data_IF_955005291625
#
_entry.id   IF_955005291625
#
_cell.length_a   1.000
_cell.length_b   1.000
_cell.length_c   1.000
_cell.angle_alpha   90.00
_cell.angle_beta   90.00
_cell.angle_gamma   90.00
#
_symmetry.space_group_name_H-M   'P 1'
#
loop_
_entity.id
_entity.type
_entity.pdbx_description
1 polymer ?
#
# COMPACT_ATOMS: atom_id res chain seq x y z
N UNK A 1 -11.00 -45.30 -31.57
CA UNK A 1 -11.67 -44.11 -32.28
C UNK A 1 -11.73 -43.34 -30.96
N UNK A 2 -11.39 -42.13 -30.26
CA UNK A 2 -11.56 -41.07 -29.63
C UNK A 2 -13.22 -40.80 -29.42
N UNK A 3 -14.17 -41.28 -28.49
CA UNK A 3 -14.81 -40.87 -27.94
C UNK A 3 -15.40 -39.17 -28.55
N UNK A 4 -14.01 -38.28 -28.47
CA UNK A 4 -14.24 -37.02 -28.24
C UNK A 4 -14.19 -36.62 -30.41
N UNK A 5 -14.00 -37.59 -31.01
CA UNK A 5 -13.94 -37.45 -32.68
C UNK A 5 -14.95 -38.30 -33.20
N UNK A 6 -15.61 -38.98 -32.06
CA UNK A 6 -16.62 -39.50 -32.40
C UNK A 6 -18.27 -38.80 -32.99
N UNK A 7 -18.39 -38.30 -34.20
CA UNK A 7 -19.37 -37.52 -34.62
C UNK A 7 -20.87 -38.25 -34.32
N UNK A 8 -21.02 -39.44 -34.59
CA UNK A 8 -21.95 -40.24 -33.92
C UNK A 8 -22.79 -39.68 -32.63
N UNK A 9 -21.27 -39.24 -32.29
CA UNK A 9 -22.27 -38.97 -30.26
C UNK A 9 -22.69 -37.38 -30.04
N UNK A 10 -23.41 -37.31 -29.07
CA UNK A 10 -24.16 -36.13 -29.11
C UNK A 10 -23.15 -34.87 -28.32
N UNK A 11 -22.92 -33.56 -28.98
CA UNK A 11 -22.15 -32.58 -28.54
C UNK A 11 -22.01 -32.47 -26.82
N UNK A 12 -22.74 -32.75 -26.39
CA UNK A 12 -22.82 -33.20 -24.75
C UNK A 12 -21.34 -34.12 -24.73
N UNK A 13 -21.93 -35.42 -24.76
CA UNK A 13 -20.77 -36.47 -24.40
C UNK A 13 -19.68 -36.26 -24.56
N UNK A 14 -19.10 -35.67 -25.91
CA UNK A 14 -18.15 -35.50 -26.66
C UNK A 14 -17.19 -34.53 -25.88
N UNK A 15 -17.98 -33.66 -25.41
CA UNK A 15 -17.46 -33.20 -24.17
C UNK A 15 -16.78 -33.20 -23.16
N UNK A 16 -18.08 -34.08 -22.65
CA UNK A 16 -17.84 -34.41 -21.16
C UNK A 16 -16.49 -35.50 -21.14
N UNK A 17 -16.40 -36.51 -22.30
CA UNK A 17 -14.91 -37.37 -22.73
C UNK A 17 -13.56 -36.17 -22.76
N UNK A 18 -14.21 -35.28 -23.95
CA UNK A 18 -12.83 -34.04 -23.59
C UNK A 18 -12.63 -33.27 -22.24
N UNK A 19 -13.66 -32.89 -21.75
CA UNK A 19 -13.01 -32.44 -20.09
C UNK A 19 -12.89 -33.41 -19.30
N UNK A 20 -12.99 -34.57 -19.54
CA UNK A 20 -12.09 -35.74 -18.36
C UNK A 20 -10.96 -36.03 -18.96
N UNK A 21 -10.97 -36.25 -20.06
CA UNK A 21 -9.66 -36.08 -20.74
C UNK A 21 -8.39 -35.52 -20.22
N UNK A 22 -8.97 -33.82 -20.26
CA UNK A 22 -8.44 -32.80 -20.01
C UNK A 22 -8.02 -32.66 -18.58
N UNK A 23 -9.25 -33.28 -17.48
CA UNK A 23 -8.40 -33.22 -16.38
C UNK A 23 -7.57 -33.86 -15.99
N UNK A 24 -7.85 -35.03 -16.42
CA UNK A 24 -6.26 -36.17 -16.09
C UNK A 24 -5.37 -35.30 -16.82
N UNK A 25 -4.87 -34.90 -17.69
CA UNK A 25 -4.33 -34.54 -18.09
C UNK A 25 -3.63 -33.47 -17.50
N UNK A 26 -3.95 -32.40 -16.70
CA UNK A 26 -4.14 -31.29 -15.91
C UNK A 26 -2.95 -32.10 -14.82
N UNK A 27 -4.16 -33.01 -13.93
CA UNK A 27 -3.71 -33.88 -13.06
C UNK A 27 -2.03 -34.68 -12.92
N UNK A 28 -2.15 -35.09 -14.64
CA UNK A 28 -0.55 -35.82 -14.81
C UNK A 28 0.46 -34.93 -14.96
N UNK A 29 0.47 -33.57 -14.98
CA UNK A 29 1.05 -32.52 -15.31
C UNK A 29 1.46 -32.21 -16.46
N UNK A 30 0.55 -32.94 -17.97
CA UNK A 30 0.69 -33.06 -19.11
C UNK A 30 0.35 -31.77 -19.96
N UNK A 31 1.01 -30.80 -19.49
CA UNK A 31 0.48 -29.59 -20.10
C UNK A 31 0.59 -29.01 -21.13
N UNK A 32 1.18 -29.57 -22.19
CA UNK A 32 1.64 -29.54 -23.43
C UNK A 32 0.53 -30.01 -24.36
N UNK A 33 0.05 -31.51 -24.24
CA UNK A 33 -0.72 -32.09 -24.17
C UNK A 33 -2.46 -31.42 -24.14
N UNK A 34 -2.77 -30.80 -23.24
CA UNK A 34 -3.26 -30.00 -22.21
C UNK A 34 -3.91 -28.78 -23.55
N UNK A 35 -2.71 -28.32 -23.51
CA UNK A 35 -2.92 -26.78 -24.68
C UNK A 35 -3.45 -27.24 -26.22
N UNK A 36 -2.15 -27.99 -26.51
CA UNK A 36 -2.34 -29.00 -27.66
C UNK A 36 -4.44 -29.36 -28.21
N UNK A 37 -4.68 -29.77 -27.42
CA UNK A 37 -6.24 -30.48 -27.25
C UNK A 37 -6.91 -29.18 -27.42
N UNK A 38 -6.97 -27.96 -26.46
CA UNK A 38 -7.82 -27.05 -26.33
C UNK A 38 -7.75 -26.07 -27.68
N UNK A 39 -5.97 -26.18 -28.22
CA UNK A 39 -6.28 -25.42 -29.58
C UNK A 39 -7.00 -26.21 -31.04
N UNK A 40 -6.36 -27.80 -30.69
CA UNK A 40 -7.37 -28.56 -31.83
C UNK A 40 -8.91 -28.54 -31.92
N UNK A 41 -9.41 -28.21 -30.55
CA UNK A 41 -11.20 -28.91 -30.56
C UNK A 41 -11.58 -27.55 -29.97
N UNK A 42 -11.23 -26.14 -30.34
CA UNK A 42 -11.08 -25.26 -30.71
C UNK A 42 -13.01 -24.64 -31.10
N UNK A 43 -12.65 -24.83 -32.62
CA UNK A 43 -14.11 -24.95 -33.39
C UNK A 43 -15.42 -25.76 -32.96
N UNK A 44 -14.61 -27.17 -32.27
CA UNK A 44 -15.73 -27.82 -32.01
C UNK A 44 -16.91 -27.34 -30.85
N UNK A 45 -15.99 -26.86 -29.81
CA UNK A 45 -16.37 -26.81 -28.45
C UNK A 45 -16.55 -25.20 -27.87
N UNK A 46 -16.41 -24.36 -28.82
CA UNK A 46 -16.07 -22.95 -28.35
C UNK A 46 -17.36 -22.21 -27.97
N UNK A 47 -18.42 -23.29 -27.91
CA UNK A 47 -19.54 -22.18 -27.80
C UNK A 47 -20.57 -23.16 -26.42
N UNK A 48 -19.40 -24.22 -26.07
CA UNK A 48 -19.21 -24.60 -24.75
C UNK A 48 -18.78 -23.64 -23.44
N UNK A 49 -19.61 -23.34 -22.25
CA UNK A 49 -19.13 -22.25 -21.39
C UNK A 49 -17.86 -22.70 -20.57
N UNK A 50 -18.28 -24.30 -20.45
CA UNK A 50 -16.67 -24.75 -19.59
C UNK A 50 -15.41 -24.69 -20.59
N UNK A 51 -16.13 -24.67 -21.91
CA UNK A 51 -14.38 -24.48 -23.13
C UNK A 51 -13.63 -23.00 -22.58
N UNK A 52 -14.23 -21.90 -22.08
CA UNK A 52 -14.10 -20.59 -22.13
C UNK A 52 -13.18 -20.39 -20.95
N UNK A 53 -13.22 -21.30 -19.76
CA UNK A 53 -12.64 -21.50 -18.61
C UNK A 53 -11.76 -22.59 -19.11
N UNK A 54 -11.45 -23.54 -19.88
CA UNK A 54 -10.11 -24.25 -20.05
C UNK A 54 -8.94 -23.73 -20.54
N UNK A 55 -9.80 -22.59 -21.78
CA UNK A 55 -9.17 -21.90 -22.37
C UNK A 55 -8.11 -20.56 -21.54
N UNK A 56 -9.23 -20.27 -20.20
CA UNK A 56 -8.35 -18.90 -19.54
C UNK A 56 -7.32 -20.12 -18.96
N UNK A 57 -7.44 -21.13 -18.33
CA UNK A 57 -6.00 -22.77 -17.73
C UNK A 57 -4.89 -22.36 -18.91
N UNK A 58 -5.46 -22.91 -20.13
CA UNK A 58 -4.17 -22.77 -21.04
C UNK A 58 -2.85 -21.58 -21.65
N UNK A 59 -4.46 -20.39 -21.30
CA UNK A 59 -3.12 -19.11 -21.72
C UNK A 59 -2.58 -18.70 -20.11
N UNK A 60 -3.71 -18.72 -19.19
CA UNK A 60 -2.73 -18.44 -17.49
C UNK A 60 -1.31 -18.71 -17.17
N UNK A 61 -1.05 -20.33 -17.78
CA UNK A 61 -0.02 -20.98 -16.96
C UNK A 61 1.05 -20.91 -18.23
N UNK A 62 1.46 -19.61 -18.76
CA UNK A 62 2.68 -19.18 -19.59
C UNK A 62 3.43 -18.51 -18.28
N UNK A 63 4.30 -18.89 -17.69
CA UNK A 63 5.17 -18.12 -17.04
C UNK A 63 6.00 -17.07 -17.82
N UNK A 64 6.16 -15.66 -17.77
CA UNK A 64 6.44 -14.56 -18.30
C UNK A 64 5.94 -13.67 -19.29
N UNK A 65 5.01 -14.48 -19.65
CA UNK A 65 3.97 -13.62 -20.55
C UNK A 65 3.07 -12.74 -20.24
N UNK A 66 3.01 -11.65 -20.02
CA UNK A 66 2.63 -9.98 -19.40
C UNK A 66 0.88 -10.65 -20.52
N UNK A 67 1.02 -10.43 -21.35
CA UNK A 67 0.36 -10.70 -22.83
C UNK A 67 -0.65 -11.72 -22.89
N UNK A 68 0.16 -12.68 -22.64
CA UNK A 68 -0.85 -13.96 -22.49
C UNK A 68 -1.36 -13.84 -21.18
N UNK A 69 -1.23 -13.20 -20.42
CA UNK A 69 -2.05 -13.12 -18.66
C UNK A 69 -3.15 -12.45 -18.77
N UNK A 70 -2.77 -10.99 -19.92
CA UNK A 70 -4.38 -10.34 -19.65
C UNK A 70 -5.38 -11.22 -20.67
N UNK A 71 -4.68 -11.53 -21.45
CA UNK A 71 -5.91 -12.44 -22.20
C UNK A 71 -6.29 -13.36 -21.77
N UNK A 72 -5.64 -14.11 -20.58
CA UNK A 72 -6.42 -15.12 -19.63
C UNK A 72 -7.03 -14.60 -18.57
N UNK A 73 -7.22 -13.38 -18.02
CA UNK A 73 -8.02 -12.38 -17.06
C UNK A 73 -9.12 -12.49 -18.16
N UNK A 74 -8.95 -12.14 -19.15
CA UNK A 74 -10.19 -11.33 -19.57
C UNK A 74 -11.16 -12.82 -20.45
N UNK A 75 -10.45 -14.13 -20.35
CA UNK A 75 -11.34 -15.36 -20.56
C UNK A 75 -11.82 -15.65 -19.30
N UNK A 76 -11.07 -15.48 -18.45
CA UNK A 76 -11.65 -15.72 -17.20
C UNK A 76 -12.89 -14.61 -16.55
N UNK A 77 -12.84 -13.72 -16.90
CA UNK A 77 -14.14 -12.55 -16.73
C UNK A 77 -15.34 -13.31 -17.55
N UNK A 78 -14.96 -13.68 -18.93
CA UNK A 78 -16.28 -14.34 -19.48
C UNK A 78 -16.62 -15.20 -19.19
N UNK A 79 -15.50 -16.24 -19.28
CA UNK A 79 -16.27 -17.84 -18.07
C UNK A 79 -16.64 -17.10 -16.42
N UNK A 80 -16.44 -16.06 -15.89
CA UNK A 80 -17.32 -16.11 -14.82
C UNK A 80 -18.85 -15.33 -15.23
N UNK A 81 -18.80 -14.81 -16.53
CA UNK A 81 -20.19 -14.00 -17.10
C UNK A 81 -21.10 -15.32 -17.52
N UNK A 82 -20.41 -16.26 -18.26
CA UNK A 82 -20.88 -17.56 -18.39
C UNK A 82 -21.56 -18.48 -17.35
N UNK A 83 -20.50 -18.92 -16.42
CA UNK A 83 -20.75 -19.63 -15.54
C UNK A 83 -20.69 -19.15 -14.08
N UNK A 84 -21.27 -18.11 -13.63
CA UNK A 84 -21.60 -17.65 -12.28
C UNK A 84 -21.47 -17.92 -11.53
N UNK A 85 -22.19 -19.11 -11.12
CA UNK A 85 -22.27 -20.02 -9.84
C UNK A 85 -21.35 -20.94 -9.25
N UNK A 86 -20.29 -21.39 -10.71
CA UNK A 86 -19.41 -21.64 -10.62
C UNK A 86 -18.37 -21.62 -9.84
N UNK A 87 -17.38 -22.23 -8.22
CA UNK A 87 -16.83 -21.63 -7.51
C UNK A 87 -15.12 -21.46 -8.22
N UNK A 88 -15.11 -22.65 -8.96
CA UNK A 88 -13.74 -22.50 -9.68
C UNK A 88 -13.46 -21.66 -10.52
N UNK A 89 -14.06 -21.40 -11.14
CA UNK A 89 -14.50 -20.43 -12.23
C UNK A 89 -14.21 -18.86 -11.51
N UNK A 90 -14.73 -18.53 -10.53
CA UNK A 90 -14.70 -17.45 -10.08
C UNK A 90 -13.61 -17.06 -9.06
N UNK A 91 -12.65 -18.82 -8.40
CA UNK A 91 -11.45 -18.67 -8.35
C UNK A 91 -9.89 -18.23 -8.91
N UNK A 92 -10.05 -18.73 -10.48
CA UNK A 92 -9.52 -18.88 -11.32
C UNK A 92 -9.00 -17.26 -11.37
N UNK A 93 -10.51 -16.67 -11.94
CA UNK A 93 -10.50 -15.10 -11.74
C UNK A 93 -9.74 -14.15 -10.64
N UNK A 94 -9.73 -14.54 -9.93
CA UNK A 94 -8.93 -14.08 -8.67
C UNK A 94 -7.63 -14.42 -8.57
N UNK A 95 -7.11 -15.41 -8.99
CA UNK A 95 -5.98 -16.12 -8.83
C UNK A 95 -5.23 -15.26 -9.83
N UNK A 96 -6.02 -15.22 -11.20
CA UNK A 96 -5.08 -14.55 -12.07
C UNK A 96 -4.74 -12.79 -12.03
N UNK A 97 -5.70 -12.16 -11.38
CA UNK A 97 -6.37 -11.40 -11.27
C UNK A 97 -5.06 -10.60 -9.99
N UNK A 98 -4.96 -11.53 -9.25
CA UNK A 98 -4.08 -11.21 -7.70
C UNK A 98 -2.28 -11.61 -8.67
N UNK A 99 -2.40 -12.64 -9.20
CA UNK A 99 -0.84 -12.79 -9.80
C UNK A 99 -0.23 -12.08 -10.98
N UNK A 100 -1.29 -11.55 -11.00
CA UNK A 100 -0.87 -10.06 -12.11
C UNK A 100 -0.37 -9.10 -11.70
N UNK A 101 -0.60 -8.74 -10.42
CA UNK A 101 -0.11 -7.68 -9.47
C UNK A 101 1.23 -8.27 -9.19
N UNK A 102 1.14 -9.14 -8.79
CA UNK A 102 2.49 -9.84 -7.62
C UNK A 102 3.76 -10.41 -8.91
N UNK A 103 3.48 -10.58 -9.83
CA UNK A 103 4.55 -10.43 -10.91
C UNK A 103 4.94 -9.20 -11.79
N UNK A 104 4.45 -8.30 -11.27
CA UNK A 104 4.47 -6.26 -11.66
C UNK A 104 4.81 -6.88 -13.15
N UNK A 105 3.97 -7.23 -14.10
CA UNK A 105 4.32 -7.54 -15.16
C UNK A 105 4.52 -6.61 -16.37
N UNK A 106 2.96 -5.29 -15.49
CA UNK A 106 2.64 -4.49 -16.44
C UNK A 106 2.79 -2.90 -15.45
N UNK A 107 3.77 -1.69 -15.45
CA UNK A 107 3.46 -0.61 -14.47
C UNK A 107 2.25 -0.02 -14.98
N UNK A 108 1.34 -0.74 -13.65
CA UNK A 108 -0.22 0.07 -13.33
C UNK A 108 -0.15 1.11 -12.16
N UNK A 109 -1.06 2.00 -12.13
CA UNK A 109 -0.99 2.93 -11.38
C UNK A 109 -1.61 2.10 -10.33
N UNK A 110 -1.62 3.04 -9.39
CA UNK A 110 -1.62 2.17 -7.28
C UNK A 110 -3.20 2.18 -7.52
N UNK A 111 -4.32 2.75 -8.09
CA UNK A 111 -5.75 2.86 -8.39
C UNK A 111 -5.98 1.91 -8.94
N UNK A 112 -5.10 1.92 -10.01
CA UNK A 112 -5.50 0.39 -11.25
C UNK A 112 -5.24 -1.18 -10.22
N UNK A 113 -4.10 -1.32 -9.51
CA UNK A 113 -3.92 -2.12 -8.65
C UNK A 113 -5.12 -2.32 -8.18
N UNK A 114 -5.10 -1.71 -7.17
CA UNK A 114 -6.37 -1.63 -6.01
C UNK A 114 -7.76 -1.91 -6.95
N UNK A 115 -8.13 -1.40 -8.10
CA UNK A 115 -9.46 -1.95 -8.47
C UNK A 115 -9.50 -3.30 -8.83
N UNK A 116 -8.07 -4.21 -9.30
CA UNK A 116 -8.18 -5.16 -9.69
C UNK A 116 -8.05 -5.73 -8.42
N UNK A 117 -7.15 -5.84 -7.51
CA UNK A 117 -7.44 -6.88 -6.18
C UNK A 117 -8.62 -6.38 -5.09
N UNK A 118 -9.69 -5.48 -5.41
CA UNK A 118 -10.97 -5.47 -4.66
C UNK A 118 -11.59 -6.08 -6.46
N UNK A 119 -11.50 -6.35 -7.51
CA UNK A 119 -12.10 -7.73 -8.41
C UNK A 119 -11.58 -8.83 -7.35
N UNK A 120 -10.56 -8.97 -7.53
CA UNK A 120 -10.37 -10.74 -7.16
C UNK A 120 -10.56 -10.69 -5.59
N UNK A 121 -10.91 -10.38 -5.01
CA UNK A 121 -11.60 -10.21 -3.37
C UNK A 121 -12.49 -10.66 -3.71
N UNK A 122 -13.36 -9.63 -4.66
CA UNK A 122 -14.53 -9.86 -4.82
C UNK A 122 -14.83 -11.32 -5.19
N UNK A 123 -14.14 -11.47 -6.54
CA UNK A 123 -14.39 -12.83 -7.24
C UNK A 123 -14.49 -14.03 -6.02
N UNK A 124 -13.08 -14.14 -5.42
CA UNK A 124 -12.29 -15.21 -4.06
C UNK A 124 -13.91 -15.16 -3.22
N UNK A 125 -14.11 -13.83 -2.59
CA UNK A 125 -15.94 -14.76 -1.77
C UNK A 125 -16.55 -14.88 -2.31
N UNK A 126 -17.23 -15.12 -3.57
CA UNK A 126 -18.20 -15.24 -4.29
C UNK A 126 -17.78 -16.97 -4.45
N UNK A 127 -16.45 -17.54 -4.39
CA UNK A 127 -16.16 -18.77 -4.87
C UNK A 127 -15.95 -19.70 -3.15
N UNK A 128 -15.61 -18.83 -2.34
CA UNK A 128 -15.72 -19.39 -1.14
C UNK A 128 -17.38 -19.44 -0.79
N UNK A 129 -18.46 -18.23 -0.72
CA UNK A 129 -19.27 -18.49 -0.36
C UNK A 129 -20.02 -20.25 -1.25
N UNK A 130 -20.17 -20.04 -2.75
CA UNK A 130 -20.76 -21.24 -3.26
C UNK A 130 -20.45 -22.45 -2.91
N UNK A 131 -18.74 -22.62 -2.66
CA UNK A 131 -18.59 -24.00 -2.16
C UNK A 131 -18.71 -24.17 -0.62
N UNK A 132 -19.33 -23.16 0.32
CA UNK A 132 -19.41 -23.19 1.67
C UNK A 132 -17.76 -23.02 2.55
N UNK A 133 -17.14 -23.01 1.36
CA UNK A 133 -15.65 -23.00 2.17
C UNK A 133 -15.16 -24.27 2.22
N UNK A 134 -15.54 -25.58 1.43
CA UNK A 134 -15.26 -26.44 1.31
C UNK A 134 -13.66 -26.29 0.87
N UNK A 135 -13.13 -25.39 -0.10
CA UNK A 135 -11.94 -25.52 -1.12
C UNK A 135 -10.54 -24.81 -0.17
N UNK A 136 -9.49 -25.20 0.90
CA UNK A 136 -8.53 -24.82 1.48
C UNK A 136 -8.05 -23.46 0.75
N UNK A 137 -7.56 -23.62 -0.75
CA UNK A 137 -6.72 -22.85 -1.90
C UNK A 137 -7.46 -21.84 -1.61
N UNK A 138 -8.81 -21.25 -1.57
CA UNK A 138 -9.59 -20.33 -1.85
C UNK A 138 -9.25 -19.36 -0.47
N UNK A 139 -8.95 -19.92 0.47
CA UNK A 139 -8.97 -18.91 1.61
C UNK A 139 -7.52 -18.31 1.83
N UNK A 140 -6.73 -19.42 0.92
CA UNK A 140 -5.26 -19.01 0.81
C UNK A 140 -4.65 -17.98 -0.34
N UNK A 141 -5.58 -18.09 -1.18
CA UNK A 141 -5.59 -16.82 -2.44
C UNK A 141 -6.15 -15.59 -2.05
N UNK A 142 -7.36 -15.90 -0.97
CA UNK A 142 -7.96 -14.85 -0.39
C UNK A 142 -7.02 -13.56 0.73
N UNK A 143 -6.34 -14.90 1.79
CA UNK A 143 -5.14 -14.07 1.96
C UNK A 143 -3.83 -13.50 1.69
N UNK A 144 -3.58 -13.96 0.47
CA UNK A 144 -2.54 -13.20 -0.80
C UNK A 144 -3.46 -11.76 -1.09
N UNK A 145 -4.37 -11.92 -2.05
CA UNK A 145 -5.34 -10.80 -1.99
C UNK A 145 -5.27 -9.46 -0.83
N UNK A 146 -5.65 -10.51 0.69
CA UNK A 146 -5.86 -9.20 1.89
C UNK A 146 -4.52 -8.58 2.19
N UNK A 147 -3.21 -9.60 1.86
CA UNK A 147 -2.24 -8.82 2.09
C UNK A 147 -1.96 -7.93 1.26
N UNK A 148 -2.13 -7.53 -0.02
CA UNK A 148 -1.67 -6.93 -1.01
C UNK A 148 -2.60 -5.69 -0.61
N UNK A 149 -4.06 -5.69 -0.20
CA UNK A 149 -4.13 -4.90 0.02
C UNK A 149 -4.07 -3.98 1.53
N UNK A 150 -3.15 -4.63 2.29
CA UNK A 150 -2.30 -4.27 3.76
C UNK A 150 -3.45 -4.68 4.75
N UNK A 151 -4.39 -5.14 4.70
CA UNK A 151 -5.14 -6.08 5.61
C UNK A 151 -4.95 -7.45 6.35
N UNK A 152 -3.56 -7.04 7.19
CA UNK A 152 -2.89 -8.37 7.11
C UNK A 152 -3.42 -9.30 8.48
N UNK A 153 -4.24 -8.72 9.70
CA UNK A 153 -4.53 -9.35 10.42
C UNK A 153 -5.97 -10.35 9.52
N UNK A 154 -6.80 -9.42 8.60
CA UNK A 154 -7.31 -10.80 8.03
C UNK A 154 -7.11 -11.77 7.21
N UNK A 155 -5.96 -11.33 6.89
CA UNK A 155 -4.78 -12.28 5.83
C UNK A 155 -4.60 -13.45 6.41
N UNK A 156 -4.11 -12.98 7.99
CA UNK A 156 -3.62 -14.07 8.59
C UNK A 156 -4.22 -14.80 9.15
N UNK A 157 -5.77 -14.40 9.46
CA UNK A 157 -7.14 -15.16 9.85
C UNK A 157 -7.96 -16.19 8.60
N UNK A 158 -7.46 -15.63 7.74
CA UNK A 158 -7.74 -16.84 6.01
C UNK A 158 -6.93 -18.25 6.51
N UNK A 159 -5.40 -17.66 6.01
CA UNK A 159 -4.61 -18.85 6.38
C UNK A 159 -4.52 -19.69 7.69
N UNK A 160 -5.21 -19.05 9.01
CA UNK A 160 -5.76 -19.68 9.73
C UNK A 160 -6.79 -20.69 9.29
N UNK A 161 -7.78 -20.40 8.76
CA UNK A 161 -8.81 -21.19 7.96
C UNK A 161 -8.60 -21.52 6.59
N UNK A 162 -7.94 -21.54 5.98
CA UNK A 162 -6.87 -22.76 4.82
C UNK A 162 -6.67 -23.44 5.66
N UNK A 163 -5.41 -23.62 6.58
CA UNK A 163 -5.13 -24.54 6.90
C UNK A 163 -6.03 -25.59 8.07
N UNK A 164 -6.49 -24.58 8.77
CA UNK A 164 -7.48 -26.01 9.50
C UNK A 164 -8.52 -26.53 8.07
N UNK A 165 -8.66 -26.31 6.97
CA UNK A 165 -9.87 -26.98 6.59
C UNK A 165 -8.94 -27.80 5.73
N UNK A 166 -7.55 -27.85 5.27
CA UNK A 166 -6.67 -28.92 4.43
C UNK A 166 -6.98 -30.43 5.16
N UNK A 167 -6.84 -30.31 6.44
CA UNK A 167 -7.14 -31.27 7.22
C UNK A 167 -5.49 -32.40 6.51
N UNK A 168 -5.65 -33.35 7.45
CA UNK A 168 -4.06 -34.28 7.42
C UNK A 168 -4.71 -35.34 6.17
N UNK A 169 -5.52 -35.83 6.15
CA UNK A 169 -6.08 -36.99 5.03
C UNK A 169 -5.60 -36.88 3.96
N UNK A 170 -5.66 -35.99 3.60
CA UNK A 170 -5.76 -36.11 1.81
C UNK A 170 -4.03 -35.89 1.43
N UNK A 171 -3.77 -36.99 0.08
CA UNK A 171 -3.14 -36.47 -0.58
C UNK A 171 -2.39 -35.42 -1.18
N UNK A 172 -1.02 -35.11 -0.95
CA UNK A 172 -0.28 -33.91 -0.97
C UNK A 172 -0.62 -32.87 0.13
N UNK A 173 -1.43 -33.24 0.96
CA UNK A 173 -2.17 -32.05 2.47
C UNK A 173 -0.91 -31.34 2.54
N UNK A 174 0.46 -32.48 3.05
CA UNK A 174 1.81 -31.38 3.64
C UNK A 174 2.00 -30.41 2.65
N UNK A 175 2.69 -30.58 1.24
CA UNK A 175 3.10 -29.83 0.21
C UNK A 175 2.28 -28.72 0.35
N UNK A 176 0.69 -28.97 0.76
CA UNK A 176 -0.24 -27.39 0.30
C UNK A 176 0.12 -26.51 1.70
N UNK A 177 0.01 -27.28 2.73
CA UNK A 177 0.58 -27.00 4.22
C UNK A 177 1.87 -26.18 4.08
N UNK A 178 2.71 -26.60 3.57
CA UNK A 178 3.56 -26.03 3.74
C UNK A 178 3.73 -24.35 2.50
N UNK A 179 3.32 -24.79 1.24
CA UNK A 179 2.59 -23.22 0.82
C UNK A 179 1.78 -22.53 1.37
N UNK A 180 1.18 -22.71 2.28
CA UNK A 180 0.36 -21.60 3.24
C UNK A 180 1.12 -21.44 4.44
N UNK A 181 1.76 -21.67 5.04
CA UNK A 181 3.25 -21.57 5.69
C UNK A 181 3.57 -20.33 5.29
N UNK A 182 4.69 -20.66 3.97
CA UNK A 182 5.18 -19.60 3.04
C UNK A 182 4.57 -18.63 3.11
N UNK A 183 3.12 -19.01 2.46
CA UNK A 183 2.29 -17.11 2.53
C UNK A 183 2.04 -16.38 3.70
N UNK A 184 2.02 -17.36 5.00
CA UNK A 184 1.93 -16.58 6.64
C UNK A 184 3.31 -15.94 6.48
N UNK A 185 4.51 -16.34 5.90
CA UNK A 185 5.82 -15.60 6.48
C UNK A 185 5.74 -14.20 5.68
N UNK A 186 5.16 -14.41 4.04
CA UNK A 186 5.06 -13.31 3.30
C UNK A 186 4.24 -12.18 3.90
N UNK A 187 3.22 -12.67 4.38
CA UNK A 187 2.50 -11.84 5.02
C UNK A 187 3.13 -10.77 6.45
N UNK A 188 3.65 -11.84 7.30
CA UNK A 188 4.43 -11.48 8.32
C UNK A 188 5.53 -10.38 7.99
N UNK A 189 6.39 -10.29 6.70
CA UNK A 189 7.46 -9.63 6.35
C UNK A 189 6.84 -8.76 5.96
N UNK A 190 5.92 -8.78 5.07
CA UNK A 190 5.05 -7.43 4.48
C UNK A 190 4.56 -6.61 6.16
N UNK A 191 3.93 -7.01 6.70
CA UNK A 191 3.88 -6.02 8.03
C UNK A 191 4.62 -5.91 9.07
N UNK A 192 5.71 -6.56 8.61
CA UNK A 192 7.22 -5.89 9.78
C UNK A 192 7.50 -4.84 9.41
N UNK A 193 7.96 -5.02 7.79
CA UNK A 193 8.19 -3.86 7.05
C UNK A 193 7.46 -2.37 7.13
N UNK A 194 6.29 -2.39 6.52
CA UNK A 194 5.04 -1.37 6.55
C UNK A 194 5.32 -0.75 8.15
N UNK A 195 5.12 -1.75 8.97
CA UNK A 195 5.98 -1.08 10.31
C UNK A 195 6.83 -0.31 10.59
N UNK A 196 8.21 -0.77 10.30
CA UNK A 196 9.47 -0.23 10.09
C UNK A 196 9.46 1.01 9.40
N UNK A 197 9.11 1.08 8.09
CA UNK A 197 8.78 2.50 6.95
C UNK A 197 8.00 3.69 8.17
N UNK A 198 7.01 2.68 9.02
CA UNK A 198 6.06 3.84 9.52
C UNK A 198 6.89 4.25 11.19
N UNK A 199 7.80 3.96 11.57
CA UNK A 199 8.73 3.83 12.84
C UNK A 199 10.02 4.93 12.41
N UNK A 200 10.39 4.59 11.08
CA UNK A 200 11.11 5.84 10.39
C UNK A 200 11.08 6.69 10.22
N UNK A 201 9.94 6.96 9.48
CA UNK A 201 9.23 8.14 9.26
C UNK A 201 8.77 9.07 10.41
N UNK A 202 8.58 8.55 11.59
CA UNK A 202 8.16 9.05 12.33
C UNK A 202 9.48 9.64 13.44
N UNK A 203 10.71 8.70 13.66
CA UNK A 203 12.02 8.90 13.59
C UNK A 203 12.42 10.22 12.81
N UNK A 204 12.23 10.17 11.95
CA UNK A 204 12.97 11.18 10.97
C UNK A 204 12.30 12.73 11.54
N UNK A 205 10.77 12.52 11.41
CA UNK A 205 9.81 13.61 11.64
C UNK A 205 10.21 14.35 12.66
N UNK A 206 10.56 13.32 13.99
CA UNK A 206 10.96 13.59 15.18
C UNK A 206 12.09 14.63 15.39
N UNK A 207 13.30 13.54 14.64
CA UNK A 207 14.43 14.52 14.71
C UNK A 207 14.36 15.93 13.71
N UNK A 208 13.67 16.26 12.68
CA UNK A 208 13.64 17.76 12.13
C UNK A 208 12.81 18.34 13.28
N UNK A 209 12.10 17.82 14.49
CA UNK A 209 11.34 18.81 15.54
C UNK A 209 12.56 19.45 16.42
N UNK A 210 13.30 18.25 16.48
CA UNK A 210 14.18 18.43 17.54
C UNK A 210 15.43 19.39 16.71
N UNK A 211 15.74 18.91 15.79
CA UNK A 211 16.76 20.29 14.83
C UNK A 211 15.99 21.27 15.17
N UNK A 212 14.93 21.85 14.38
CA UNK A 212 13.84 23.03 15.09
C UNK A 212 14.12 24.09 16.31
N UNK A 213 14.23 22.45 17.23
CA UNK A 213 14.34 23.39 18.76
C UNK A 213 15.43 23.89 19.12
N UNK A 214 16.81 23.00 18.75
CA UNK A 214 18.12 23.11 18.57
C UNK A 214 17.87 24.27 17.86
N UNK A 215 18.31 24.91 16.57
CA UNK A 215 18.53 26.10 16.03
C UNK A 215 17.44 27.17 16.80
N UNK A 216 16.68 26.88 17.39
CA UNK A 216 15.77 28.10 17.91
C UNK A 216 16.43 28.51 19.73
N UNK A 217 16.73 27.23 20.17
CA UNK A 217 17.75 27.50 21.34
C UNK A 217 19.09 28.57 21.02
N UNK A 218 19.68 27.96 20.00
CA UNK A 218 20.88 28.87 19.42
C UNK A 218 20.91 30.13 18.82
N UNK A 219 19.60 30.71 18.57
CA UNK A 219 18.75 31.53 18.03
C UNK A 219 18.35 32.65 19.49
N UNK A 220 18.34 32.14 20.04
CA UNK A 220 17.88 32.68 21.74
C UNK A 220 18.98 32.91 22.16
N UNK A 221 20.04 31.82 22.02
CA UNK A 221 21.99 32.33 22.92
C UNK A 221 22.63 33.37 22.47
N UNK A 222 22.29 33.76 20.86
CA UNK A 222 23.01 34.10 19.84
C UNK A 222 22.51 35.53 20.22
N UNK A 223 21.08 36.27 20.42
CA UNK A 223 20.14 37.51 20.65
C UNK A 223 20.56 37.30 22.22
N UNK A 224 20.44 36.55 23.03
CA UNK A 224 21.16 37.12 24.66
C UNK A 224 22.48 37.29 24.92
N UNK A 225 23.42 37.06 23.75
CA UNK A 225 24.68 37.63 23.98
C UNK A 225 25.25 38.49 23.44
N UNK A 226 24.27 38.91 22.15
CA UNK A 226 24.67 39.96 21.57
C UNK A 226 23.86 41.12 22.33
N UNK A 227 22.91 40.83 22.97
CA UNK A 227 22.03 41.80 24.21
C UNK A 227 22.98 42.53 25.28
N UNK A 228 23.60 41.90 25.65
CA UNK A 228 24.88 41.74 27.11
C UNK A 228 26.19 42.31 26.33
N UNK A 229 26.39 41.96 25.31
CA UNK A 229 27.66 42.57 24.81
C UNK A 229 27.24 44.48 24.44
N UNK A 230 25.65 44.23 23.43
CA UNK A 230 25.83 45.55 23.35
C UNK A 230 25.58 46.39 24.48
N UNK A 231 24.82 46.07 25.57
CA UNK A 231 24.57 46.67 26.86
C UNK A 231 25.85 46.44 27.87
N UNK A 232 26.89 45.73 27.53
CA UNK A 232 28.23 46.33 28.56
C UNK A 232 28.75 47.52 27.91
N UNK A 233 28.77 47.34 26.24
CA UNK A 233 29.31 48.60 25.33
C UNK A 233 28.98 49.74 25.43
N UNK A 234 27.69 49.99 25.55
CA UNK A 234 26.57 51.30 25.82
C UNK A 234 26.82 51.50 27.35
N UNK A 235 27.37 50.48 28.16
CA UNK A 235 27.37 51.08 29.76
C UNK A 235 28.81 51.86 30.46
N UNK A 236 29.56 51.02 29.16
CA UNK A 236 30.88 51.83 29.37
C UNK A 236 31.33 53.34 28.48
N UNK A 237 30.49 53.19 27.54
CA UNK A 237 30.93 54.90 26.36
C UNK A 237 30.20 55.62 26.61
N UNK A 238 28.85 56.00 27.45
CA UNK A 238 27.53 56.84 26.86
C UNK A 238 27.49 57.36 28.88
N UNK A 239 26.60 58.33 28.46
CA UNK A 239 26.50 59.32 30.12
C UNK A 239 25.35 58.26 30.63
N UNK A 240 25.01 58.43 31.44
CA UNK A 240 23.94 57.50 32.31
C UNK A 240 22.56 57.69 31.29
N UNK A 241 22.13 59.09 31.19
CA UNK A 241 20.61 59.57 30.79
C UNK A 241 20.73 58.52 28.76
N UNK A 242 21.52 58.73 28.30
CA UNK A 242 22.48 58.32 27.01
C UNK A 242 22.21 56.90 26.72
N UNK A 243 23.08 56.01 27.55
CA UNK A 243 22.66 54.71 28.17
C UNK A 243 21.45 54.29 28.53
N UNK A 244 20.61 54.48 29.00
CA UNK A 244 18.91 53.95 29.55
C UNK A 244 18.40 54.21 28.29
N UNK A 245 18.68 55.68 27.10
CA UNK A 245 17.56 55.48 26.16
C UNK A 245 18.03 54.66 24.96
N UNK A 246 19.45 54.65 24.88
CA UNK A 246 20.03 53.38 23.90
C UNK A 246 19.36 51.97 24.22
N UNK A 247 19.21 51.96 25.60
CA UNK A 247 19.36 50.23 26.24
C UNK A 247 18.06 50.08 25.47
N UNK A 248 16.75 51.11 26.10
CA UNK A 248 15.63 50.91 25.62
C UNK A 248 14.82 50.61 24.17
N UNK A 249 15.54 50.80 23.50
CA UNK A 249 15.77 51.23 21.51
C UNK A 249 16.00 49.65 21.31
N UNK A 250 17.39 49.42 22.27
CA UNK A 250 17.68 48.60 21.57
C UNK A 250 16.57 46.55 22.23
N UNK A 251 16.49 46.86 23.64
CA UNK A 251 15.49 45.95 24.22
C UNK A 251 13.98 45.87 22.89
N UNK A 252 13.94 47.12 22.53
CA UNK A 252 13.05 47.03 21.66
C UNK A 252 13.19 46.40 20.12
N UNK A 253 14.38 46.66 19.71
CA UNK A 253 14.47 46.14 18.32
C UNK A 253 14.81 44.68 18.91
N UNK A 254 15.69 43.88 19.66
CA UNK A 254 15.33 42.64 20.06
C UNK A 254 13.84 41.94 20.25
N UNK A 255 13.06 42.10 20.38
CA UNK A 255 12.04 41.80 21.12
C UNK A 255 11.37 41.60 19.92
N UNK A 256 11.19 42.25 18.52
CA UNK A 256 10.84 42.70 17.33
C UNK A 256 11.83 41.44 16.59
N UNK A 257 12.54 41.48 16.46
CA UNK A 257 13.24 40.42 16.19
C UNK A 257 13.37 38.60 16.74
N UNK A 258 13.21 39.19 18.01
CA UNK A 258 12.84 37.76 18.58
C UNK A 258 11.23 36.94 18.49
N UNK A 259 10.21 38.28 17.42
CA UNK A 259 9.00 37.76 17.29
C UNK A 259 9.15 37.18 15.98
N UNK A 260 9.46 38.10 15.28
CA UNK A 260 9.83 37.49 13.91
C UNK A 260 10.34 36.05 13.42
N UNK A 261 11.41 36.05 14.20
CA UNK A 261 12.17 34.42 14.41
C UNK A 261 11.20 33.90 15.34
N UNK A 262 10.26 33.86 16.10
CA UNK A 262 9.42 33.28 16.60
C UNK A 262 8.40 32.82 15.78
N UNK A 263 8.00 33.90 14.87
CA UNK A 263 7.12 33.24 13.58
C UNK A 263 7.76 32.63 13.04
N UNK A 264 8.41 33.07 12.31
CA UNK A 264 9.11 31.35 11.31
C UNK A 264 9.05 30.33 11.82
N UNK A 265 9.33 29.88 13.71
CA UNK A 265 9.58 28.77 14.04
C UNK A 265 8.31 27.88 14.74
N UNK A 266 7.51 28.70 14.97
CA UNK A 266 6.19 28.34 15.97
C UNK A 266 5.17 27.96 14.57
N UNK A 267 4.94 26.14 14.65
CA UNK A 267 3.89 25.92 13.67
C UNK A 267 2.30 25.59 13.84
N UNK A 268 2.24 26.26 15.53
CA UNK A 268 0.50 25.94 16.06
C UNK A 268 0.47 26.83 17.34
N UNK A 269 -0.56 27.37 16.79
CA UNK A 269 -1.63 28.08 18.06
C UNK A 269 -1.11 29.64 19.11
N UNK A 270 0.35 29.65 18.78
CA UNK A 270 1.12 31.41 19.20
C UNK A 270 1.12 32.24 18.35
N UNK A 271 0.11 32.88 17.46
CA UNK A 271 0.57 34.13 16.35
C UNK A 271 -0.01 35.33 17.55
N UNK A 272 -1.05 35.09 18.36
CA UNK A 272 -1.61 36.21 18.75
C UNK A 272 -0.63 36.66 20.27
N UNK A 273 -0.10 36.09 20.67
CA UNK A 273 1.29 36.00 21.83
C UNK A 273 2.38 36.71 20.75
N UNK A 274 2.95 35.82 19.40
CA UNK A 274 3.74 36.98 19.15
C UNK A 274 3.51 38.13 18.14
N UNK A 275 2.20 38.39 17.95
CA UNK A 275 1.90 39.79 17.58
C UNK A 275 1.91 40.97 18.82
N UNK A 276 1.49 39.97 20.04
CA UNK A 276 1.82 40.51 21.19
C UNK A 276 3.15 41.32 22.22
N UNK A 277 3.96 40.40 21.32
CA UNK A 277 5.31 40.78 21.75
C UNK A 277 5.46 41.53 21.00
N UNK A 278 5.26 41.72 19.34
CA UNK A 278 5.65 42.52 18.39
C UNK A 278 5.88 43.87 19.24
N UNK A 279 4.38 43.97 19.24
CA UNK A 279 3.50 45.30 19.49
C UNK A 279 4.32 45.87 20.59
N UNK A 280 4.58 45.26 21.72
CA UNK A 280 5.50 45.33 23.03
C UNK A 280 6.94 46.11 22.45
N UNK A 281 7.50 45.54 21.64
CA UNK A 281 8.65 46.20 21.34
C UNK A 281 8.79 47.30 19.97
N UNK A 282 8.17 47.66 19.51
CA UNK A 282 7.45 48.97 18.87
C UNK A 282 7.45 50.07 19.34
N UNK A 283 6.51 49.53 20.53
CA UNK A 283 6.21 50.45 22.16
C UNK A 283 7.79 51.23 22.32
N UNK A 284 8.91 49.87 22.65
CA UNK A 284 9.82 50.44 23.49
C UNK A 284 10.92 50.82 22.68
N UNK A 285 10.78 50.55 21.16
CA UNK A 285 11.17 51.58 20.55
C UNK A 285 10.99 53.23 20.30
N UNK A 286 9.53 53.49 20.37
CA UNK A 286 9.03 54.57 20.21
C UNK A 286 9.13 55.01 21.49
N UNK A 287 9.22 54.75 22.77
CA UNK A 287 9.77 55.40 23.79
C UNK A 287 10.89 55.81 23.89
N UNK A 288 11.81 55.35 23.66
CA UNK A 288 13.48 55.45 23.68
C UNK A 288 13.45 56.75 22.97
N UNK A 289 12.68 56.60 21.62
CA UNK A 289 13.32 57.19 20.36
C UNK A 289 12.97 58.99 21.10
N UNK A 290 11.48 58.74 21.87
CA UNK A 290 10.89 59.69 22.29
C UNK A 290 11.91 60.76 22.85
N UNK A 291 12.07 59.55 24.52
CA UNK A 291 12.92 59.86 25.29
C UNK A 291 14.38 60.90 24.87
N UNK A 292 14.96 60.10 23.82
CA UNK A 292 15.99 60.59 23.35
C UNK A 292 16.03 62.33 22.62
N UNK A 293 14.86 62.51 21.79
CA UNK A 293 14.06 63.58 21.37
C UNK A 293 14.30 64.58 22.49
N UNK A 294 13.74 64.40 23.47
CA UNK A 294 13.39 65.21 24.39
C UNK A 294 14.75 65.60 25.42
N UNK A 295 15.50 64.71 25.53
CA UNK A 295 16.66 64.71 25.79
C UNK A 295 18.30 65.47 25.27
N UNK A 296 18.08 65.76 23.84
CA UNK A 296 18.71 66.90 23.22
C UNK A 296 18.40 68.23 23.37
#
# INVERSE_FOLDING_TARGET
MSMVDDDSLNLPVRFAAFYAAQVHNRRSHLYELYKQNVEKYYSVFEDQPMFTFMRAEVYGDVPGDAGGREYAIDLARKAVAELPATPGVNHLLAEYLLESIEIGAIERTEEASHRRLNEAERAVNRAISQSKGNYPKFFATKARILSQLGSYDLALQSLDRAIATEGASQSGSPSRIVQYQSYRRDVIAKRNSETLLREQRKAVEDFRSLRSEMLSLLGLLAAVVAFISTSTAIALNLSTLGAVTLQVVTAGIILIVFSGFSLIFTTYGGKIRILATAGIGVLFMAVGVTVALVSM
#
